data_IF_983648372654
#
_entry.id   IF_983648372654
#
_cell.length_a   1.000
_cell.length_b   1.000
_cell.length_c   1.000
_cell.angle_alpha   90.00
_cell.angle_beta   90.00
_cell.angle_gamma   90.00
#
_symmetry.space_group_name_H-M   'P 1'
#
loop_
_entity.id
_entity.type
_entity.pdbx_description
1 polymer ?
#
# COMPACT_ATOMS: atom_id res chain seq x y z
N UNK A 1 -30.66 40.29 4.16
CA UNK A 1 -29.99 39.28 2.59
C UNK A 1 -29.11 38.52 3.13
N UNK A 2 -29.24 37.37 3.92
CA UNK A 2 -27.87 36.51 4.20
C UNK A 2 -26.90 35.93 2.96
N UNK A 3 -26.02 36.33 2.98
CA UNK A 3 -24.86 36.04 2.38
C UNK A 3 -24.13 34.32 2.42
N UNK A 4 -25.31 33.26 1.74
CA UNK A 4 -24.39 32.01 1.62
C UNK A 4 -22.88 32.16 1.00
N UNK A 5 -22.28 31.76 1.55
CA UNK A 5 -20.61 31.68 1.00
C UNK A 5 -21.00 30.65 -0.17
N UNK A 6 -20.77 30.97 -1.46
CA UNK A 6 -20.86 29.41 -2.43
C UNK A 6 -19.88 28.38 -1.72
N UNK A 7 -20.30 27.34 -1.65
CA UNK A 7 -19.20 26.13 -0.96
C UNK A 7 -18.56 26.59 -2.19
N UNK A 8 -16.96 25.41 -1.94
CA UNK A 8 -15.43 25.62 -2.37
C UNK A 8 -16.27 24.51 -3.45
N UNK A 9 -16.13 25.06 -4.99
CA UNK A 9 -15.97 24.08 -5.91
C UNK A 9 -15.54 22.81 -5.69
N UNK A 10 -15.55 21.50 -5.84
CA UNK A 10 -15.08 20.71 -5.58
C UNK A 10 -14.88 20.34 -7.17
N UNK A 11 -13.00 20.64 -7.43
CA UNK A 11 -12.32 20.27 -8.80
C UNK A 11 -12.07 19.15 -8.42
N UNK A 12 -12.87 18.21 -8.10
CA UNK A 12 -12.91 16.56 -8.34
C UNK A 12 -12.89 16.45 -9.92
N UNK A 13 -11.65 16.34 -10.58
CA UNK A 13 -11.44 16.23 -11.93
C UNK A 13 -12.20 15.03 -12.02
N UNK A 14 -13.40 14.63 -12.88
CA UNK A 14 -13.92 13.58 -13.57
C UNK A 14 -13.20 13.42 -14.74
N UNK A 15 -12.17 13.74 -15.04
CA UNK A 15 -11.21 13.64 -16.37
C UNK A 15 -9.93 12.88 -15.22
N UNK A 16 -9.82 12.35 -14.53
CA UNK A 16 -8.41 11.50 -13.75
C UNK A 16 -8.75 10.23 -14.38
N UNK A 17 -7.53 10.09 -14.79
CA UNK A 17 -6.78 8.36 -15.53
C UNK A 17 -7.59 7.02 -14.29
N UNK A 18 -7.85 6.42 -14.63
CA UNK A 18 -7.16 5.05 -13.52
C UNK A 18 -6.12 4.85 -13.64
N UNK A 19 -5.77 3.99 -12.58
CA UNK A 19 -3.95 3.15 -12.59
C UNK A 19 -3.96 2.31 -13.10
N UNK A 20 -2.92 2.53 -13.53
CA UNK A 20 -2.06 1.24 -14.28
C UNK A 20 -2.00 -0.30 -13.99
N UNK A 21 -1.46 -0.64 -14.87
CA UNK A 21 -1.18 -2.57 -14.02
C UNK A 21 0.34 -1.85 -13.44
N UNK A 22 1.32 -0.97 -13.84
CA UNK A 22 2.24 -0.96 -13.57
C UNK A 22 2.15 0.11 -12.51
N UNK A 23 1.29 0.90 -12.22
CA UNK A 23 0.98 1.63 -11.13
C UNK A 23 1.22 0.98 -9.62
N UNK A 24 1.96 1.75 -8.61
CA UNK A 24 1.99 0.84 -7.66
C UNK A 24 0.89 1.11 -6.27
N UNK A 25 -0.22 -0.07 -6.20
CA UNK A 25 -0.86 0.37 -5.21
C UNK A 25 -1.11 -0.54 -4.11
N UNK A 26 -1.75 -0.15 -3.15
CA UNK A 26 -1.93 -1.04 -1.99
C UNK A 26 -3.11 -2.44 -1.66
N UNK A 27 -3.40 -1.95 -2.52
CA UNK A 27 -5.01 -3.33 -2.76
C UNK A 27 -5.53 -3.15 -4.27
N UNK A 28 -4.98 -4.43 -4.84
CA UNK A 28 -5.14 -4.22 -6.33
C UNK A 28 -6.56 -4.82 -6.85
N UNK A 29 -7.27 -5.26 -6.24
CA UNK A 29 -9.07 -5.32 -6.12
C UNK A 29 -9.41 -3.16 -6.64
N UNK A 30 -8.81 -2.22 -6.07
CA UNK A 30 -9.19 -0.89 -6.29
C UNK A 30 -8.44 -0.56 -7.36
N UNK A 31 -7.53 -1.26 -7.96
CA UNK A 31 -6.81 -0.31 -8.90
C UNK A 31 -7.61 0.57 -10.02
N UNK A 32 -8.30 -0.13 -10.76
CA UNK A 32 -9.51 0.57 -11.57
C UNK A 32 -10.31 2.06 -11.03
N UNK A 33 -10.34 1.94 -9.41
CA UNK A 33 -10.92 2.60 -9.03
C UNK A 33 -10.07 4.03 -8.42
N UNK A 34 -8.62 3.63 -8.80
CA UNK A 34 -8.07 4.51 -8.13
C UNK A 34 -7.20 5.55 -8.71
N UNK A 35 -7.52 6.96 -8.19
CA UNK A 35 -6.53 8.03 -9.51
C UNK A 35 -5.53 7.55 -9.48
N UNK A 36 -4.99 8.02 -11.17
CA UNK A 36 -3.35 7.38 -11.38
C UNK A 36 -2.19 8.92 -10.82
N UNK A 37 -2.86 9.87 -10.52
CA UNK A 37 -2.05 11.57 -10.58
C UNK A 37 -2.21 11.34 -8.96
N UNK A 38 -3.24 11.33 -8.28
CA UNK A 38 -3.62 11.32 -6.98
C UNK A 38 -3.40 9.83 -5.86
N UNK A 39 -3.54 9.06 -6.67
CA UNK A 39 -3.96 8.00 -5.82
C UNK A 39 -4.49 7.79 -4.88
N UNK A 40 -5.49 7.96 -4.93
CA UNK A 40 -6.58 7.78 -4.27
C UNK A 40 -7.69 7.04 -4.82
N UNK A 41 -8.72 7.00 -3.49
CA UNK A 41 -10.24 6.21 -4.37
C UNK A 41 -11.35 7.14 -4.06
N UNK A 42 -12.33 7.81 -4.25
CA UNK A 42 -12.99 8.21 -4.01
C UNK A 42 -14.07 7.88 -2.92
N UNK A 43 -14.63 8.36 -1.70
CA UNK A 43 -15.50 7.42 -1.17
C UNK A 43 -16.46 6.99 -1.60
N UNK A 44 -17.16 7.34 -2.48
CA UNK A 44 -18.24 6.41 -3.37
C UNK A 44 -17.83 5.75 -4.14
N UNK A 45 -16.83 5.79 -4.50
CA UNK A 45 -16.51 4.52 -5.29
C UNK A 45 -15.78 3.55 -4.47
N UNK A 46 -15.33 3.56 -3.24
CA UNK A 46 -15.23 3.00 -2.34
C UNK A 46 -15.53 2.35 -1.75
N UNK A 47 -16.91 2.93 -1.20
CA UNK A 47 -17.93 2.49 -0.71
C UNK A 47 -18.74 1.33 -1.38
N UNK A 48 -18.95 1.35 -2.81
CA UNK A 48 -19.71 0.59 -4.11
C UNK A 48 -19.13 -0.77 -4.12
N UNK A 49 -17.60 -0.99 -4.04
CA UNK A 49 -16.75 -1.85 -3.89
C UNK A 49 -16.98 -2.64 -2.53
N UNK A 50 -17.53 -2.11 -1.82
CA UNK A 50 -17.39 -2.67 0.05
C UNK A 50 -18.28 -3.61 0.25
N UNK A 51 -19.04 -4.16 -0.52
CA UNK A 51 -20.40 -4.99 -0.93
C UNK A 51 -19.65 -6.03 0.53
N UNK A 52 -20.69 -6.12 1.39
CA UNK A 52 -20.44 -6.52 2.79
C UNK A 52 -20.96 -8.38 2.91
N UNK A 53 -20.11 -9.11 2.92
CA UNK A 53 -20.71 -10.68 3.23
C UNK A 53 -19.94 -11.40 4.65
N UNK A 54 -20.11 -10.14 5.29
CA UNK A 54 -18.40 -10.16 6.11
C UNK A 54 -17.29 -10.08 5.53
N UNK A 55 -16.31 -9.79 6.68
CA UNK A 55 -14.77 -9.20 6.35
C UNK A 55 -14.19 -10.69 5.33
N UNK A 56 -14.62 -10.62 4.03
CA UNK A 56 -13.88 -11.05 3.29
C UNK A 56 -11.68 -10.47 3.16
N UNK A 57 -11.11 -10.76 3.11
CA UNK A 57 -9.55 -10.43 3.08
C UNK A 57 -9.68 -10.27 1.70
N UNK A 58 -10.10 -9.59 0.48
CA UNK A 58 -10.21 -9.90 -0.76
C UNK A 58 -9.13 -10.54 -1.65
N UNK A 59 -7.93 -10.51 -1.24
CA UNK A 59 -7.03 -11.17 -1.67
C UNK A 59 -6.80 -12.75 -1.00
N UNK A 60 -7.18 -12.96 -0.44
CA UNK A 60 -7.26 -14.83 0.82
C UNK A 60 -8.36 -15.28 0.65
N UNK A 61 -9.27 -15.32 0.29
CA UNK A 61 -10.76 -15.58 0.09
C UNK A 61 -11.25 -16.02 1.70
N UNK A 62 -10.48 -15.53 2.87
CA UNK A 62 -9.96 -15.97 4.10
C UNK A 62 -11.78 -14.74 4.98
N UNK A 63 -12.71 -15.36 5.38
CA UNK A 63 -13.67 -14.72 6.37
C UNK A 63 -12.78 -14.66 7.60
N UNK A 64 -12.47 -13.76 7.88
CA UNK A 64 -12.27 -13.64 9.69
C UNK A 64 -13.21 -13.44 10.17
N UNK A 65 -13.95 -14.19 11.42
CA UNK A 65 -14.76 -13.80 12.22
C UNK A 65 -14.31 -13.79 13.59
N UNK A 66 -13.71 -12.27 14.24
CA UNK A 66 -12.85 -12.22 15.02
C UNK A 66 -13.02 -11.02 16.11
N UNK A 67 -14.10 -10.67 16.32
CA UNK A 67 -14.56 -9.96 17.74
C UNK A 67 -13.58 -9.23 18.42
N UNK A 68 -13.62 -7.99 18.29
CA UNK A 68 -13.49 -6.65 19.15
C UNK A 68 -14.02 -5.23 18.24
N UNK A 69 -14.70 -5.16 18.01
CA UNK A 69 -15.36 -6.24 17.45
C UNK A 69 -14.84 -6.13 16.12
N UNK A 70 -13.52 -5.41 15.67
CA UNK A 70 -12.46 -5.79 14.51
C UNK A 70 -13.25 -6.95 13.65
N UNK A 71 -13.94 -6.38 13.08
CA UNK A 71 -14.16 -7.85 11.47
C UNK A 71 -15.72 -7.63 11.27
N UNK A 72 -16.40 -6.37 11.78
CA UNK A 72 -17.10 -5.77 10.80
C UNK A 72 -16.91 -4.65 9.81
N UNK A 73 -16.01 -4.05 10.23
CA UNK A 73 -15.91 -3.16 9.14
C UNK A 73 -14.70 -3.28 8.03
N UNK A 74 -14.90 -2.77 6.98
CA UNK A 74 -13.55 -3.25 6.08
C UNK A 74 -12.36 -1.88 6.04
N UNK A 75 -10.91 -2.22 6.35
CA UNK A 75 -9.84 -1.79 6.68
C UNK A 75 -9.72 -1.17 5.34
N UNK A 76 -9.37 -0.03 5.02
CA UNK A 76 -8.29 0.35 3.87
C UNK A 76 -7.25 0.92 4.41
N UNK A 77 -6.56 1.01 5.47
CA UNK A 77 -5.50 1.34 5.78
C UNK A 77 -5.75 0.64 7.80
N UNK A 78 -4.03 0.09 8.12
CA UNK A 78 -4.28 0.52 9.80
C UNK A 78 -2.81 1.02 10.09
N UNK A 79 -2.57 1.68 10.25
CA UNK A 79 -1.29 2.03 10.80
C UNK A 79 -0.73 2.32 12.41
N UNK A 80 0.37 1.06 12.56
CA UNK A 80 0.71 1.59 14.29
C UNK A 80 1.75 2.93 14.17
N UNK A 81 2.04 4.00 14.54
CA UNK A 81 2.56 5.07 15.28
C UNK A 81 2.45 5.98 16.63
N UNK A 82 3.55 5.89 17.03
CA UNK A 82 3.60 6.41 18.75
C UNK A 82 2.88 5.52 19.96
N UNK A 83 2.20 4.70 19.78
CA UNK A 83 1.74 3.76 20.40
C UNK A 83 0.69 3.57 20.04
N UNK A 84 -0.07 4.21 19.39
CA UNK A 84 -1.35 4.41 18.47
C UNK A 84 -1.46 3.94 17.24
N UNK A 85 -2.78 3.22 16.84
CA UNK A 85 -3.36 2.58 15.80
C UNK A 85 -4.36 3.78 14.68
N UNK A 86 -3.71 3.84 13.75
CA UNK A 86 -4.69 5.14 12.86
C UNK A 86 -5.47 4.06 11.78
N UNK A 87 -6.36 4.26 11.59
CA UNK A 87 -6.85 3.33 10.98
C UNK A 87 -8.36 3.61 9.83
N UNK A 88 -8.27 3.60 8.70
CA UNK A 88 -9.52 3.95 7.30
C UNK A 88 -10.26 2.99 7.27
N UNK A 89 -11.75 3.16 8.09
CA UNK A 89 -12.39 1.80 7.54
C UNK A 89 -13.52 2.13 6.87
N UNK A 90 -14.53 1.20 6.07
CA UNK A 90 -15.73 1.61 6.01
C UNK A 90 -16.66 0.92 6.63
N UNK A 91 -17.80 1.38 7.42
CA UNK A 91 -18.42 0.78 8.10
C UNK A 91 -19.65 0.96 8.29
N UNK A 92 -20.85 -0.18 8.77
CA UNK A 92 -22.41 -0.19 8.27
C UNK A 92 -22.35 1.43 8.55
N UNK A 93 -23.30 1.95 8.01
CA UNK A 93 -24.62 3.41 9.02
C UNK A 93 -25.30 3.12 9.69
N UNK A 94 -25.26 3.25 11.07
CA UNK A 94 -26.35 3.19 12.42
C UNK A 94 -27.52 3.58 11.83
N UNK A 95 -28.20 2.34 12.39
CA UNK A 95 -29.88 2.59 11.85
C UNK A 95 -29.86 2.11 10.20
N UNK A 96 -29.61 2.09 9.36
CA UNK A 96 -30.33 1.49 7.98
C UNK A 96 -30.22 -0.51 7.87
N UNK A 97 -31.18 -0.90 7.53
CA UNK A 97 -31.67 -1.74 7.05
C UNK A 97 -30.63 -2.45 5.92
N UNK A 98 -30.27 -4.18 6.48
CA UNK A 98 -29.21 -4.67 5.23
C UNK A 98 -29.86 -5.40 4.20
N UNK A 99 -31.35 -4.62 4.45
CA UNK A 99 -32.37 -5.17 2.65
C UNK A 99 -32.64 -3.76 2.20
N UNK A 100 -31.91 -2.59 2.01
CA UNK A 100 -31.77 -1.39 1.03
C UNK A 100 -31.25 -1.41 -0.29
N UNK A 101 -31.46 -1.30 -1.17
CA UNK A 101 -31.02 -1.74 -2.32
C UNK A 101 -29.44 -1.31 -3.04
N UNK A 102 -29.04 -1.62 -3.58
CA UNK A 102 -27.49 -1.95 -4.23
C UNK A 102 -26.91 -0.51 -4.35
N UNK A 103 -27.95 0.37 -4.59
CA UNK A 103 -27.59 1.77 -4.98
C UNK A 103 -27.86 3.11 -3.72
N UNK A 104 -28.20 2.41 -2.40
CA UNK A 104 -28.55 2.98 -1.31
C UNK A 104 -26.83 3.07 -0.91
N UNK A 105 -26.40 4.25 -0.07
CA UNK A 105 -24.97 4.35 0.67
C UNK A 105 -25.45 3.96 1.99
N UNK A 106 -24.96 2.09 2.22
CA UNK A 106 -25.20 1.19 3.29
C UNK A 106 -23.91 1.34 4.10
N UNK A 107 -23.08 2.07 3.99
CA UNK A 107 -21.21 2.64 4.22
C UNK A 107 -21.05 4.09 4.15
N UNK A 108 -20.64 4.32 5.37
CA UNK A 108 -19.84 5.52 5.76
C UNK A 108 -18.33 5.20 5.89
N UNK A 109 -17.57 5.89 5.19
CA UNK A 109 -15.78 6.16 5.61
C UNK A 109 -15.48 6.57 7.29
N UNK A 110 -15.04 5.84 8.07
CA UNK A 110 -14.54 6.47 9.28
C UNK A 110 -13.19 6.75 9.38
N UNK A 111 -12.95 7.77 10.19
CA UNK A 111 -11.22 7.40 10.43
C UNK A 111 -11.58 7.46 12.25
N UNK A 112 -10.45 6.49 12.47
CA UNK A 112 -10.60 6.09 14.17
C UNK A 112 -9.05 6.03 14.49
N UNK A 113 -8.51 6.41 15.63
CA UNK A 113 -7.18 5.77 16.74
C UNK A 113 -7.43 5.43 17.72
N UNK A 114 -6.84 3.98 17.98
CA UNK A 114 -6.78 3.20 18.95
C UNK A 114 -5.72 3.28 20.00
N UNK A 115 -5.50 2.44 21.12
CA UNK A 115 -4.30 2.57 22.13
C UNK A 115 -3.74 1.17 21.34
N UNK A 116 -3.79 0.29 20.50
CA UNK A 116 -3.38 -0.40 20.32
C UNK A 116 -4.15 -1.78 19.02
N UNK A 117 -3.47 -2.65 18.38
CA UNK A 117 -3.99 -3.13 17.44
C UNK A 117 -5.28 -3.86 17.46
N UNK A 118 -5.54 -4.10 19.05
CA UNK A 118 -6.68 -5.49 19.42
C UNK A 118 -7.74 -4.28 19.72
N UNK A 119 -7.41 -3.01 20.22
CA UNK A 119 -8.61 -2.11 20.76
C UNK A 119 -9.33 -1.21 20.27
N UNK A 120 -10.28 -1.18 20.83
CA UNK A 120 -11.42 -0.35 19.79
C UNK A 120 -11.06 1.01 19.88
N UNK A 121 -11.05 2.18 18.92
CA UNK A 121 -10.67 3.19 18.92
C UNK A 121 -12.04 4.32 19.22
N UNK A 122 -11.77 5.53 19.04
CA UNK A 122 -12.10 6.42 19.07
C UNK A 122 -12.24 7.46 17.47
N UNK A 123 -13.08 8.01 17.08
CA UNK A 123 -13.55 8.33 15.65
C UNK A 123 -12.39 9.73 15.77
N UNK A 124 -12.23 9.98 14.84
CA UNK A 124 -11.67 11.41 14.40
C UNK A 124 -12.28 11.94 13.20
N UNK A 125 -12.21 13.46 13.67
CA UNK A 125 -12.43 14.43 12.64
C UNK A 125 -11.66 15.01 11.82
N UNK A 126 -12.17 15.94 10.47
CA UNK A 126 -13.25 15.30 9.60
C UNK A 126 -13.29 14.02 9.49
N UNK A 127 -14.49 13.64 9.02
CA UNK A 127 -14.52 12.47 7.99
C UNK A 127 -13.94 12.20 7.26
N UNK A 128 -13.37 11.34 6.81
CA UNK A 128 -12.17 10.94 5.32
C UNK A 128 -13.30 11.04 4.17
N UNK A 129 -12.83 11.69 2.93
CA UNK A 129 -13.90 12.00 1.91
C UNK A 129 -12.89 11.47 0.74
N UNK A 130 -11.92 10.61 0.86
CA UNK A 130 -11.22 9.23 -0.07
C UNK A 130 -10.49 8.57 0.96
N UNK A 131 -9.61 7.27 0.10
CA UNK A 131 -9.35 6.16 0.85
C UNK A 131 -7.90 6.63 -0.08
N UNK A 132 -6.36 6.35 0.68
CA UNK A 132 -5.61 6.14 -0.24
C UNK A 132 -5.51 4.67 -0.65
N UNK A 133 -4.37 5.14 -1.60
CA UNK A 133 -4.59 3.71 -2.61
C UNK A 133 -2.82 3.18 -3.11
N UNK A 134 -1.74 4.40 -2.65
CA UNK A 134 -0.53 4.32 -3.49
C UNK A 134 0.09 4.29 -2.19
N UNK A 135 1.67 4.38 -2.11
CA UNK A 135 2.50 4.40 -0.79
C UNK A 135 2.23 5.92 -0.74
N UNK A 136 2.48 6.86 -1.94
CA UNK A 136 2.68 8.42 -1.33
C UNK A 136 1.32 8.89 -1.33
N UNK A 137 -0.53 8.52 -1.32
CA UNK A 137 -1.13 8.65 -0.72
C UNK A 137 -1.32 8.63 0.41
N UNK A 138 -0.91 7.26 0.74
CA UNK A 138 -1.26 6.86 2.22
C UNK A 138 -0.04 7.83 3.35
N UNK A 139 1.10 7.89 2.60
CA UNK A 139 2.11 8.74 4.11
C UNK A 139 1.41 10.23 3.70
N UNK A 140 0.88 10.80 2.57
CA UNK A 140 0.19 12.20 2.89
C UNK A 140 -0.92 12.41 3.93
N UNK A 141 -1.99 11.22 3.49
CA UNK A 141 -2.83 10.81 4.20
C UNK A 141 -2.37 11.05 5.54
N UNK A 142 -1.37 10.05 6.32
CA UNK A 142 -1.25 9.80 7.41
C UNK A 142 -0.16 11.39 7.87
N UNK A 143 0.88 12.06 7.17
CA UNK A 143 1.12 13.45 7.69
C UNK A 143 -0.37 14.14 8.08
N UNK A 144 -0.99 14.62 7.49
CA UNK A 144 -1.81 14.93 8.19
C UNK A 144 -2.71 14.82 9.18
N UNK A 145 -3.16 13.46 9.66
CA UNK A 145 -3.52 13.20 10.27
C UNK A 145 -2.81 12.72 11.35
N UNK A 146 -1.37 12.79 11.55
CA UNK A 146 -0.56 12.47 13.05
C UNK A 146 0.05 13.41 13.16
N UNK A 147 0.31 14.58 12.33
CA UNK A 147 1.04 15.69 12.62
C UNK A 147 2.68 15.76 12.40
N UNK A 148 3.10 14.39 11.75
CA UNK A 148 4.46 14.20 12.11
C UNK A 148 5.21 14.48 11.13
N UNK A 149 6.96 14.06 11.22
CA UNK A 149 7.19 15.01 10.10
C UNK A 149 7.69 13.17 9.19
N UNK A 150 7.64 13.15 8.34
CA UNK A 150 8.21 12.16 6.83
C UNK A 150 8.87 10.97 7.23
N UNK A 151 10.35 11.71 8.11
CA UNK A 151 11.40 10.89 8.37
C UNK A 151 10.81 10.44 9.88
N UNK A 152 10.42 10.75 10.57
CA UNK A 152 9.95 10.01 11.92
C UNK A 152 8.60 9.02 11.20
N UNK A 153 7.64 9.69 10.52
CA UNK A 153 6.64 8.46 10.15
C UNK A 153 6.93 7.28 9.19
N UNK A 154 8.03 7.79 8.71
CA UNK A 154 8.64 6.28 7.42
C UNK A 154 9.62 5.57 8.64
N UNK A 155 10.22 6.02 9.44
CA UNK A 155 11.26 5.43 10.35
C UNK A 155 10.27 4.92 11.50
N UNK A 156 9.26 5.20 11.67
CA UNK A 156 8.35 4.62 13.15
C UNK A 156 6.91 4.18 13.12
N UNK A 157 6.27 4.42 11.82
CA UNK A 157 5.15 4.05 11.16
C UNK A 157 5.45 2.42 11.08
N UNK A 158 4.27 1.33 11.31
CA UNK A 158 4.20 0.34 10.76
C UNK A 158 2.84 0.03 10.47
N UNK A 159 2.99 -0.87 9.06
CA UNK A 159 1.74 -0.91 8.50
C UNK A 159 1.10 -2.54 9.14
N UNK A 160 0.24 -2.28 10.16
CA UNK A 160 -0.92 -3.06 10.69
C UNK A 160 -1.36 -4.31 9.71
N UNK A 161 -2.06 -3.20 8.50
CA UNK A 161 -2.76 -3.68 7.80
C UNK A 161 -1.90 -4.59 6.54
N UNK A 162 -0.82 -4.32 6.02
CA UNK A 162 0.03 -5.62 5.31
C UNK A 162 0.47 -6.73 6.11
N UNK A 163 0.74 -6.33 7.59
CA UNK A 163 0.96 -8.02 8.10
C UNK A 163 -0.40 -8.44 8.60
N UNK A 164 -1.12 -8.28 8.27
CA UNK A 164 -2.95 -8.58 8.50
C UNK A 164 -3.28 -9.51 7.00
N UNK A 165 -2.70 -8.93 5.96
CA UNK A 165 -2.64 -9.69 4.69
C UNK A 165 -1.93 -10.71 4.55
N UNK A 166 -0.81 -11.02 5.23
CA UNK A 166 0.50 -11.62 5.29
C UNK A 166 0.11 -12.79 5.84
N UNK A 167 -0.57 -12.45 6.86
CA UNK A 167 -0.71 -13.73 8.18
C UNK A 167 -2.04 -13.70 8.52
N UNK A 168 -2.66 -13.93 7.45
CA UNK A 168 -4.38 -14.17 7.26
C UNK A 168 -5.12 -13.86 8.20
N UNK A 169 -5.01 -12.46 8.28
CA UNK A 169 -5.72 -11.51 8.88
C UNK A 169 -5.44 -11.51 10.37
N UNK A 170 -4.36 -11.72 10.91
CA UNK A 170 -3.83 -12.08 12.19
C UNK A 170 -3.24 -11.11 12.55
N UNK A 171 -3.70 -10.28 14.21
CA UNK A 171 -2.90 -9.37 14.66
C UNK A 171 -1.69 -9.48 15.19
N UNK A 172 -0.53 -8.75 15.11
CA UNK A 172 0.28 -8.71 15.71
C UNK A 172 0.13 -8.79 16.78
N UNK A 173 1.46 -9.35 17.19
CA UNK A 173 1.82 -9.14 19.16
C UNK A 173 2.16 -7.85 19.61
N UNK A 174 2.79 -7.35 18.91
CA UNK A 174 3.54 -5.67 19.13
C UNK A 174 2.72 -4.45 18.16
N UNK A 175 3.06 -3.34 18.64
CA UNK A 175 3.10 -2.38 17.64
C UNK A 175 4.13 -2.21 16.47
N UNK A 176 5.16 -3.02 16.65
CA UNK A 176 6.54 -2.65 16.00
C UNK A 176 6.50 -4.08 14.74
N UNK A 177 5.66 -4.56 14.27
CA UNK A 177 6.11 -5.83 13.31
C UNK A 177 7.19 -5.81 12.45
N UNK A 178 8.21 -6.56 13.01
CA UNK A 178 9.68 -6.36 12.11
C UNK A 178 9.06 -6.61 10.53
N UNK A 179 9.49 -5.91 9.72
CA UNK A 179 9.39 -5.73 8.31
C UNK A 179 8.60 -5.45 7.54
N UNK A 180 7.79 -3.97 8.15
CA UNK A 180 6.15 -3.66 8.22
C UNK A 180 6.34 -2.18 8.60
N UNK A 181 7.56 -1.87 8.93
CA UNK A 181 7.75 -0.32 8.74
C UNK A 181 7.29 0.34 7.39
N UNK A 182 6.81 1.60 7.13
CA UNK A 182 6.37 1.86 6.17
C UNK A 182 7.47 2.39 5.32
N UNK A 183 9.08 2.43 5.63
CA UNK A 183 10.50 2.61 4.85
C UNK A 183 10.48 1.51 4.09
N UNK A 184 10.58 0.48 5.00
CA UNK A 184 10.59 -1.04 4.12
C UNK A 184 9.82 -1.33 3.10
N UNK A 185 8.51 -1.32 3.67
CA UNK A 185 7.39 -1.43 3.06
C UNK A 185 7.04 -0.98 1.94
N UNK A 186 7.27 0.54 1.88
CA UNK A 186 7.14 1.37 0.31
C UNK A 186 8.36 1.62 0.06
N UNK A 187 9.58 0.91 0.43
CA UNK A 187 10.50 1.11 -0.17
C UNK A 187 11.11 2.82 0.03
N UNK A 188 10.32 3.35 0.97
CA UNK A 188 10.21 4.71 0.92
C UNK A 188 11.75 5.32 1.31
N UNK A 189 11.85 6.75 1.28
CA UNK A 189 13.52 7.26 1.30
C UNK A 189 12.78 8.92 1.44
N UNK A 190 13.57 9.73 1.90
CA UNK A 190 13.48 11.29 1.87
C UNK A 190 14.04 12.00 0.63
N UNK A 191 14.05 12.43 0.11
CA UNK A 191 14.82 13.00 -1.12
C UNK A 191 15.87 14.59 -0.67
N UNK A 192 16.70 15.04 -1.81
CA UNK A 192 17.51 16.51 -0.83
C UNK A 192 16.24 17.34 -1.31
N UNK A 193 15.34 17.14 -1.38
CA UNK A 193 14.12 18.53 -1.47
C UNK A 193 13.23 18.13 0.09
N UNK A 194 13.34 17.22 0.35
CA UNK A 194 12.45 16.73 2.01
C UNK A 194 11.06 16.18 1.58
N UNK A 195 10.69 15.77 -0.10
CA UNK A 195 10.13 14.67 -0.41
C UNK A 195 9.98 13.49 -0.26
N UNK A 196 9.06 12.34 -0.65
CA UNK A 196 8.70 11.24 -0.44
C UNK A 196 9.41 10.47 -2.00
N UNK A 197 10.25 9.82 -1.74
CA UNK A 197 10.55 8.90 -2.75
C UNK A 197 10.30 7.62 -2.40
N UNK A 198 9.76 6.98 -3.25
CA UNK A 198 9.24 5.39 -3.57
C UNK A 198 10.11 4.79 -4.81
N UNK A 199 10.84 3.67 -4.20
CA UNK A 199 11.04 3.22 -5.36
C UNK A 199 10.25 1.62 -6.07
N UNK A 200 9.12 1.96 -5.50
CA UNK A 200 7.72 1.74 -6.46
C UNK A 200 7.75 2.33 -7.67
N UNK A 201 7.91 3.61 -7.87
CA UNK A 201 8.06 4.53 -8.82
C UNK A 201 9.25 3.99 -9.93
N UNK A 202 8.85 3.85 -11.28
CA UNK A 202 9.91 3.28 -12.14
C UNK A 202 11.29 4.33 -12.04
N UNK A 203 12.28 4.00 -11.96
CA UNK A 203 13.82 4.55 -12.25
C UNK A 203 13.97 5.41 -13.70
N UNK A 204 14.05 6.40 -13.73
CA UNK A 204 14.43 7.23 -14.58
C UNK A 204 15.33 6.56 -15.79
N UNK A 205 14.90 6.47 -16.83
CA UNK A 205 15.78 5.57 -18.10
C UNK A 205 15.48 3.78 -18.06
N UNK A 206 14.88 3.21 -17.01
CA UNK A 206 14.28 1.83 -16.61
C UNK A 206 13.20 1.39 -17.34
N UNK A 207 13.58 0.04 -17.95
CA UNK A 207 12.03 -0.19 -18.64
C UNK A 207 11.05 -0.65 -17.52
N UNK A 208 9.76 -0.17 -17.68
CA UNK A 208 8.43 -0.11 -16.82
C UNK A 208 8.75 -1.66 -16.49
N UNK A 209 8.53 -2.79 -17.04
CA UNK A 209 8.09 -3.87 -17.23
C UNK A 209 8.67 -4.86 -16.45
N UNK A 210 10.52 -3.96 -16.66
CA UNK A 210 11.31 -5.09 -15.66
C UNK A 210 11.60 -4.60 -14.55
N UNK A 211 11.22 -3.44 -14.39
CA UNK A 211 11.06 -2.94 -12.88
C UNK A 211 10.08 -3.47 -11.98
N UNK A 212 9.25 -3.79 -12.39
CA UNK A 212 7.34 -4.71 -12.03
C UNK A 212 8.41 -5.79 -11.92
N UNK A 213 9.05 -6.25 -12.81
CA UNK A 213 9.23 -7.97 -12.33
C UNK A 213 10.60 -7.79 -11.36
N UNK A 214 11.40 -6.51 -11.07
CA UNK A 214 12.44 -6.33 -9.61
C UNK A 214 11.31 -6.41 -8.50
N UNK A 215 10.83 -5.73 -8.58
CA UNK A 215 10.01 -5.15 -7.56
C UNK A 215 9.12 -7.10 -7.39
N UNK A 216 8.37 -7.46 -8.19
CA UNK A 216 7.87 -8.68 -7.52
C UNK A 216 9.23 -9.99 -7.39
N UNK A 217 10.24 -9.67 -7.71
CA UNK A 217 11.12 -10.82 -7.14
C UNK A 217 11.68 -10.36 -5.96
N UNK A 218 11.89 -9.07 -5.59
CA UNK A 218 12.18 -8.42 -4.71
C UNK A 218 11.45 -8.61 -3.75
N UNK A 219 9.85 -8.68 -4.11
CA UNK A 219 8.72 -9.12 -2.71
C UNK A 219 8.26 -10.79 -2.81
N UNK A 220 9.65 -11.56 -3.26
CA UNK A 220 9.48 -12.73 -2.67
C UNK A 220 10.17 -13.38 -1.38
N UNK A 221 9.58 -14.47 -0.81
CA UNK A 221 10.41 -15.13 -0.11
C UNK A 221 11.83 -15.58 0.17
N UNK A 222 11.55 -16.38 -0.76
CA UNK A 222 12.97 -16.87 -1.62
C UNK A 222 13.29 -16.21 -2.13
N UNK A 223 14.70 -15.39 -2.65
CA UNK A 223 15.39 -14.57 -3.58
C UNK A 223 17.18 -14.74 -3.60
N UNK A 224 17.32 -15.84 -3.48
CA UNK A 224 18.61 -15.84 -2.78
C UNK A 224 19.67 -15.02 -4.13
N UNK A 225 19.62 -15.37 -5.16
CA UNK A 225 20.08 -14.79 -6.29
C UNK A 225 20.00 -13.65 -6.65
N UNK A 226 19.24 -12.48 -6.13
CA UNK A 226 18.48 -11.20 -6.22
C UNK A 226 20.20 -10.34 -5.95
N UNK A 227 20.66 -10.33 -4.73
CA UNK A 227 21.76 -9.60 -4.21
C UNK A 227 23.08 -9.85 -5.09
N UNK A 228 23.14 -11.00 -5.75
CA UNK A 228 24.24 -11.31 -6.97
C UNK A 228 24.06 -10.61 -8.08
N UNK A 229 22.57 -11.01 -8.75
CA UNK A 229 22.30 -10.17 -9.92
C UNK A 229 22.55 -8.57 -10.12
N UNK A 230 21.99 -8.00 -8.69
CA UNK A 230 21.85 -6.10 -8.68
C UNK A 230 23.39 -6.01 -8.78
N UNK A 231 24.27 -6.89 -7.97
CA UNK A 231 26.15 -6.50 -8.17
C UNK A 231 26.14 -6.56 -9.50
N UNK A 232 25.60 -7.47 -10.37
CA UNK A 232 26.24 -7.85 -11.58
C UNK A 232 26.40 -6.53 -13.19
N UNK A 233 27.38 -6.48 -13.57
CA UNK A 233 27.49 -6.00 -14.83
C UNK A 233 25.81 -5.90 -15.70
N UNK A 234 25.08 -6.80 -15.57
CA UNK A 234 24.02 -7.41 -16.12
C UNK A 234 22.70 -6.48 -15.97
N UNK A 235 22.97 -6.07 -14.44
CA UNK A 235 21.92 -5.15 -14.00
C UNK A 235 22.17 -3.95 -14.38
N UNK A 236 23.02 -3.03 -14.74
CA UNK A 236 23.67 -1.91 -15.71
C UNK A 236 23.31 -2.18 -16.46
N UNK A 237 23.72 -2.77 -17.49
CA UNK A 237 23.18 -3.39 -19.01
C UNK A 237 22.06 -3.13 -19.24
N UNK A 238 20.69 -4.01 -18.40
CA UNK A 238 19.45 -4.20 -18.42
C UNK A 238 18.55 -2.69 -18.04
N UNK A 239 18.93 -2.60 -16.87
CA UNK A 239 18.28 -1.57 -16.31
C UNK A 239 18.85 -0.06 -16.04
N UNK A 240 20.06 0.02 -16.53
CA UNK A 240 20.72 1.45 -16.42
C UNK A 240 21.48 1.82 -15.35
N UNK A 241 22.66 2.66 -15.27
CA UNK A 241 23.05 3.05 -14.32
C UNK A 241 22.07 3.35 -12.75
N UNK A 242 21.05 4.18 -13.24
CA UNK A 242 20.23 4.56 -12.41
C UNK A 242 19.54 4.01 -11.87
N UNK A 243 18.71 2.58 -12.48
CA UNK A 243 18.02 1.64 -11.85
C UNK A 243 18.77 0.70 -11.67
N UNK A 244 19.94 0.29 -11.92
CA UNK A 244 21.26 -0.80 -10.89
C UNK A 244 21.35 -0.23 -9.40
N UNK A 245 21.17 1.30 -9.38
CA UNK A 245 21.49 1.86 -8.50
C UNK A 245 20.27 1.80 -6.90
N UNK A 246 18.91 2.62 -7.56
CA UNK A 246 17.70 1.83 -7.41
C UNK A 246 17.39 0.69 -6.65
N UNK A 247 18.00 -0.67 -7.37
CA UNK A 247 18.23 -1.88 -7.30
C UNK A 247 18.61 -2.47 -5.98
N UNK A 248 19.96 -1.91 -5.77
CA UNK A 248 20.29 -1.91 -4.60
C UNK A 248 20.04 -1.41 -3.12
N UNK A 249 19.43 0.02 -3.27
CA UNK A 249 18.76 0.37 -2.66
C UNK A 249 17.63 -0.04 -2.08
N UNK A 250 16.71 -0.48 -3.01
CA UNK A 250 15.27 -1.11 -2.47
C UNK A 250 15.41 -2.35 -1.89
N UNK A 251 16.73 -3.32 -2.58
CA UNK A 251 17.35 -4.47 -2.24
C UNK A 251 17.93 -3.97 -0.51
N UNK A 252 18.24 -3.03 0.23
CA UNK A 252 18.76 -2.51 1.11
C UNK A 252 17.52 -2.30 2.28
N UNK A 253 16.54 -1.26 1.30
CA UNK A 253 15.74 -1.13 2.20
C UNK A 253 14.63 -2.21 3.08
N UNK A 254 14.62 -3.22 2.05
CA UNK A 254 14.08 -4.48 2.07
C UNK A 254 14.83 -5.93 3.40
N UNK A 255 15.75 -5.82 2.96
CA UNK A 255 17.29 -6.65 3.90
C UNK A 255 17.59 -5.94 4.94
N UNK A 256 17.98 -4.58 4.50
CA UNK A 256 18.79 -4.52 5.82
C UNK A 256 20.25 -4.50 4.83
N UNK A 257 20.87 -4.85 5.67
CA UNK A 257 22.44 -4.94 5.17
C UNK A 257 22.57 -5.85 3.98
N UNK A 258 22.57 -5.87 3.12
CA UNK A 258 23.30 -6.35 1.90
C UNK A 258 24.44 -6.97 2.14
N UNK A 259 24.76 -8.58 2.45
CA UNK A 259 25.86 -8.78 2.93
C UNK A 259 26.91 -9.15 1.54
N UNK A 260 27.74 -9.31 1.33
CA UNK A 260 28.81 -8.99 0.10
C UNK A 260 28.53 -10.53 -0.78
N UNK A 261 27.99 -9.77 -1.73
CA UNK A 261 27.39 -10.66 -3.26
C UNK A 261 28.23 -10.82 -4.26
N UNK A 262 28.49 -12.15 -4.30
CA UNK A 262 29.62 -12.70 -5.19
C UNK A 262 28.67 -12.21 -7.00
N UNK A 263 29.25 -11.43 -7.75
CA UNK A 263 28.30 -10.67 -8.87
C UNK A 263 28.37 -12.06 -9.61
N UNK A 264 27.21 -12.24 -10.28
CA UNK A 264 26.50 -13.03 -10.84
C UNK A 264 27.14 -12.76 -12.52
N UNK A 265 27.46 -13.67 -13.26
CA UNK A 265 28.12 -13.34 -14.61
C UNK A 265 26.97 -13.74 -15.57
N UNK A 266 27.32 -12.86 -16.29
CA UNK A 266 26.62 -12.70 -18.00
C UNK A 266 25.05 -13.44 -17.78
N UNK A 267 23.99 -13.48 -16.83
CA UNK A 267 22.95 -13.87 -16.88
C UNK A 267 22.00 -12.42 -16.99
N UNK A 268 21.20 -12.76 -18.20
CA UNK A 268 19.82 -11.60 -18.00
C UNK A 268 18.90 -11.84 -17.19
N UNK A 269 17.90 -10.81 -16.63
CA UNK A 269 17.05 -11.00 -15.43
C UNK A 269 16.29 -12.13 -15.29
N UNK A 270 15.33 -12.00 -16.70
CA UNK A 270 14.45 -13.04 -17.13
C UNK A 270 14.80 -14.45 -16.69
N UNK A 271 16.31 -14.58 -17.36
CA UNK A 271 17.00 -16.10 -17.03
C UNK A 271 17.04 -15.96 -15.61
N UNK A 272 17.49 -15.44 -14.60
CA UNK A 272 17.86 -15.67 -13.20
C UNK A 272 16.42 -16.12 -12.38
N UNK A 273 15.29 -15.36 -13.02
CA UNK A 273 14.14 -15.23 -12.71
C UNK A 273 13.35 -15.49 -13.64
N UNK A 274 12.96 -16.54 -14.11
CA UNK A 274 11.97 -17.05 -15.09
C UNK A 274 10.45 -16.46 -14.79
N UNK A 275 9.75 -16.02 -15.31
CA UNK A 275 8.63 -15.26 -15.51
C UNK A 275 7.37 -16.71 -15.33
N UNK A 276 7.92 -17.78 -15.67
CA UNK A 276 6.64 -18.86 -15.66
C UNK A 276 5.80 -19.30 -14.80
N UNK A 277 6.38 -18.25 -13.42
CA UNK A 277 5.90 -18.33 -12.29
C UNK A 277 4.71 -17.50 -11.96
N UNK A 278 4.17 -16.28 -12.95
CA UNK A 278 3.39 -15.55 -12.64
C UNK A 278 2.16 -15.89 -13.52
N UNK A 279 1.08 -15.72 -12.96
CA UNK A 279 -0.49 -15.47 -13.46
C UNK A 279 0.02 -13.98 -14.56
N UNK A 280 -1.01 -14.61 -15.85
CA UNK A 280 -0.77 -13.74 -17.32
C UNK A 280 -0.93 -12.37 -17.12
N UNK A 281 -0.71 -11.22 -15.95
CA UNK A 281 -0.99 -9.93 -15.78
C UNK A 281 0.36 -9.77 -14.57
N UNK A 282 1.24 -9.31 -15.16
CA UNK A 282 1.98 -8.03 -14.76
C UNK A 282 2.07 -6.97 -14.05
N UNK A 283 1.19 -7.09 -12.43
CA UNK A 283 1.04 -5.75 -12.24
C UNK A 283 1.90 -5.06 -10.80
N UNK A 284 2.00 -3.93 -10.41
CA UNK A 284 2.38 -3.80 -9.68
C UNK A 284 2.04 -3.52 -8.36
N UNK A 285 2.22 -4.64 -6.83
CA UNK A 285 1.61 -4.35 -5.79
C UNK A 285 2.23 -3.96 -5.18
N UNK A 286 2.17 -3.68 -3.97
CA UNK A 286 2.81 -3.17 -2.51
C UNK A 286 3.21 -4.16 -1.60
N UNK A 287 4.17 -4.45 -1.00
CA UNK A 287 4.74 -4.92 -0.14
C UNK A 287 5.27 -6.80 0.02
N UNK A 288 5.61 -7.35 1.04
CA UNK A 288 6.42 -8.58 0.41
C UNK A 288 5.77 -9.92 0.23
N UNK A 289 4.22 -9.98 -0.11
CA UNK A 289 3.64 -10.86 -0.62
C UNK A 289 2.49 -10.48 -1.32
N UNK A 290 2.37 -9.14 -2.08
CA UNK A 290 1.46 -8.74 -3.13
C UNK A 290 1.51 -9.51 -4.09
N UNK A 291 0.88 -10.74 -4.29
CA UNK A 291 1.06 -11.90 -5.24
C UNK A 291 1.17 -13.50 -4.62
N UNK A 292 1.00 -13.64 -3.47
CA UNK A 292 1.06 -14.97 -2.99
C UNK A 292 -0.43 -15.23 -2.57
N UNK A 293 -0.87 -15.18 -3.68
CA UNK A 293 -2.43 -16.01 -4.61
C UNK A 293 -2.02 -16.87 -5.81
#
# INVERSE_FOLDING_TARGET
MSFVPAEPATDKDENERNATPHTAVLLHTFRQNTGLKSGVILAERALRTAAYDGTTFENLSITCRAHMRLGAELPFYEVAFKGNVYRLLARPIPGQDPKLRDDDVKYELVRTWAPGPRVDGWFMDPPPVAVPNTPRALVEELLSVVGASLDDLLAQAYSIFHYRLDHQGRFPETMEPVGYTLRELFLGSVDGEGKLSTFYETPKGTNVELWTMFLRVLDRTTRAKLANYVSSNMAVNEFGEFGSAAMRQALTLRDGHVNAALPMSGTRFIQAFPLSEFSSNLTREVGRHSGMF
#
